data_IF_771021125291
#
_entry.id   IF_771021125291
#
_cell.length_a   1.000
_cell.length_b   1.000
_cell.length_c   1.000
_cell.angle_alpha   90.00
_cell.angle_beta   90.00
_cell.angle_gamma   90.00
#
_symmetry.space_group_name_H-M   'P 1'
#
loop_
_entity.id
_entity.type
_entity.pdbx_description
1 polymer ?
#
# COMPACT_ATOMS: atom_id res chain seq x y z
N UNK A 1 -5.87 -14.34 -6.79
CA UNK A 1 -5.12 -13.25 -6.60
C UNK A 1 -5.97 -12.45 -7.49
N UNK A 2 -6.71 -11.06 -7.32
CA UNK A 2 -7.16 -10.05 -8.33
C UNK A 2 -5.70 -9.37 -8.23
N UNK A 3 -5.27 -8.72 -9.54
CA UNK A 3 -4.75 -7.55 -10.04
C UNK A 3 -4.58 -6.51 -8.57
N UNK A 4 -5.75 -6.27 -8.36
CA UNK A 4 -6.14 -5.31 -7.25
C UNK A 4 -5.84 -5.60 -5.85
N UNK A 5 -6.01 -7.05 -5.46
CA UNK A 5 -4.97 -7.96 -3.89
C UNK A 5 -3.33 -7.39 -4.33
N UNK A 6 -2.89 -8.07 -5.72
CA UNK A 6 -1.59 -7.72 -5.90
C UNK A 6 -0.43 -6.53 -5.37
N UNK A 7 -1.70 -5.59 -6.04
CA UNK A 7 -1.25 -3.80 -5.56
C UNK A 7 -1.52 -3.73 -4.07
N UNK A 8 -2.27 -3.88 -3.98
CA UNK A 8 -2.54 -3.83 -2.14
C UNK A 8 -1.80 -4.59 -1.85
N UNK A 9 -0.92 -5.35 -1.67
CA UNK A 9 -0.06 -6.03 -1.18
C UNK A 9 1.42 -5.87 -1.41
N UNK A 10 1.30 -4.93 -2.78
CA UNK A 10 2.82 -4.71 -2.60
C UNK A 10 3.06 -2.83 -2.32
N UNK A 11 1.87 -2.44 -1.91
CA UNK A 11 1.92 -1.07 -1.10
C UNK A 11 1.91 -1.53 0.58
N UNK A 12 1.37 -2.62 0.82
CA UNK A 12 0.95 -2.66 1.86
C UNK A 12 2.87 -3.06 2.74
N UNK A 13 3.38 -3.65 1.77
CA UNK A 13 4.65 -4.52 2.15
C UNK A 13 5.82 -3.09 1.98
N UNK A 14 5.61 -2.29 1.19
CA UNK A 14 6.32 -1.11 1.15
C UNK A 14 5.96 -0.23 2.36
N UNK A 15 5.08 0.14 2.73
CA UNK A 15 4.29 0.74 3.79
C UNK A 15 5.01 0.40 4.92
N UNK A 16 4.81 -1.15 5.04
CA UNK A 16 5.29 -1.84 6.66
C UNK A 16 7.26 -1.83 6.29
N UNK A 17 7.65 -1.66 5.65
CA UNK A 17 9.29 -1.32 5.18
C UNK A 17 10.01 -0.33 5.87
N UNK A 18 8.98 0.93 5.55
CA UNK A 18 9.13 2.13 6.02
C UNK A 18 9.58 2.27 7.77
N UNK A 19 9.34 1.11 8.17
CA UNK A 19 9.42 0.88 9.86
C UNK A 19 10.74 0.69 10.13
N UNK A 20 11.44 0.47 9.46
CA UNK A 20 13.12 0.15 9.58
C UNK A 20 13.07 -0.92 10.16
N UNK A 21 13.74 -0.46 11.84
CA UNK A 21 14.32 -1.99 12.61
C UNK A 21 12.86 -2.42 12.85
N UNK A 22 11.93 -2.52 13.22
CA UNK A 22 10.51 -3.03 13.17
C UNK A 22 10.13 -3.87 12.71
N UNK A 23 10.60 -3.65 10.77
CA UNK A 23 10.44 -4.52 10.12
C UNK A 23 11.46 -5.70 9.72
N UNK A 24 12.12 -4.97 10.26
CA UNK A 24 13.33 -5.96 10.35
C UNK A 24 13.18 -7.40 11.37
N UNK A 25 12.84 -6.85 12.69
CA UNK A 25 12.52 -7.54 13.58
C UNK A 25 11.03 -8.62 13.61
N UNK A 26 10.30 -8.17 13.00
CA UNK A 26 8.93 -8.93 12.41
C UNK A 26 8.81 -9.11 11.25
N UNK A 27 9.32 -9.81 10.24
CA UNK A 27 9.19 -9.99 8.68
C UNK A 27 7.88 -10.11 8.78
N UNK A 28 7.86 -9.63 7.14
CA UNK A 28 5.85 -9.23 7.02
C UNK A 28 5.54 -10.80 6.29
N UNK A 29 6.24 -11.42 6.12
CA UNK A 29 5.72 -12.78 6.24
C UNK A 29 5.38 -13.93 7.57
N UNK A 30 6.11 -13.80 8.55
CA UNK A 30 5.77 -13.65 9.94
C UNK A 30 4.58 -13.07 11.08
N UNK A 31 3.68 -11.87 9.88
CA UNK A 31 2.92 -11.64 10.97
C UNK A 31 1.18 -11.80 10.76
N UNK A 32 0.70 -11.63 11.91
CA UNK A 32 -0.61 -12.02 12.23
C UNK A 32 -1.42 -11.24 11.31
N UNK A 33 -2.87 -12.23 10.40
CA UNK A 33 -3.11 -11.79 9.76
C UNK A 33 -3.76 -10.16 10.11
N UNK A 34 -4.40 -10.53 10.97
CA UNK A 34 -5.09 -8.69 11.73
C UNK A 34 -4.07 -8.00 11.64
N UNK A 35 -2.53 -8.18 11.95
CA UNK A 35 -1.72 -6.96 11.74
C UNK A 35 -1.55 -6.54 10.90
N UNK A 36 -1.46 -7.77 9.27
CA UNK A 36 -1.36 -6.89 7.79
C UNK A 36 -2.75 -6.36 7.11
N UNK A 37 -3.77 -6.79 8.09
CA UNK A 37 -5.31 -5.64 7.84
C UNK A 37 -4.86 -4.16 7.58
N UNK A 38 -4.16 -4.15 9.23
CA UNK A 38 -4.02 -2.54 8.98
C UNK A 38 -2.93 -1.67 8.23
N UNK A 39 -1.87 -2.26 7.72
CA UNK A 39 -1.22 -2.13 6.72
C UNK A 39 -2.01 -2.02 5.71
N UNK A 40 -3.36 -2.65 5.02
CA UNK A 40 -3.58 -3.17 3.97
C UNK A 40 -4.86 -1.76 4.17
N UNK A 41 -5.59 -1.56 4.77
CA UNK A 41 -6.03 -0.72 4.97
C UNK A 41 -5.11 0.87 4.52
N UNK A 42 -4.02 1.34 5.29
CA UNK A 42 -3.36 1.95 4.71
C UNK A 42 -3.03 2.03 3.60
N UNK A 43 -2.56 0.88 2.79
CA UNK A 43 -1.77 0.53 1.49
C UNK A 43 -3.55 1.20 0.73
N UNK A 44 -4.78 0.86 1.19
CA UNK A 44 -5.96 1.61 0.18
C UNK A 44 -6.28 2.63 0.26
N UNK A 45 -5.98 3.78 1.21
CA UNK A 45 -5.97 4.99 1.44
C UNK A 45 -4.69 5.65 0.85
N UNK A 46 -3.23 5.09 0.36
CA UNK A 46 -2.25 5.18 0.17
C UNK A 46 -2.66 5.20 -2.03
N UNK A 47 -3.34 4.43 -2.26
CA UNK A 47 -3.29 4.14 -3.31
C UNK A 47 -4.98 5.43 -4.06
N UNK A 48 -6.28 5.34 -2.94
CA UNK A 48 -6.91 5.86 -3.57
C UNK A 48 -6.00 7.20 -3.53
N UNK A 49 -5.37 8.00 -2.73
CA UNK A 49 -4.92 9.26 -2.86
C UNK A 49 -3.84 9.83 -3.98
N UNK A 50 -3.16 8.13 -4.27
CA UNK A 50 -2.16 8.25 -5.81
C UNK A 50 -2.94 8.52 -6.84
N UNK A 51 -4.55 7.60 -7.12
CA UNK A 51 -5.03 7.60 -8.02
C UNK A 51 -6.18 8.79 -8.46
N UNK A 52 -6.25 9.85 -7.38
CA UNK A 52 -6.99 11.06 -7.48
C UNK A 52 -5.97 11.91 -8.22
N UNK A 53 -4.57 11.90 -7.50
CA UNK A 53 -3.33 12.48 -8.22
C UNK A 53 -3.15 12.61 -9.13
N UNK A 54 -2.84 11.40 -9.82
CA UNK A 54 -2.67 10.70 -10.93
C UNK A 54 -3.35 11.49 -11.61
N UNK A 55 -4.99 11.57 -11.78
CA UNK A 55 -6.39 11.59 -12.43
C UNK A 55 -6.11 12.60 -12.85
N UNK A 56 -5.90 13.76 -11.71
CA UNK A 56 -5.84 15.49 -12.03
C UNK A 56 -4.57 15.83 -12.94
N UNK A 57 -3.51 14.88 -12.65
CA UNK A 57 -2.52 15.13 -13.81
C UNK A 57 -3.30 14.93 -15.34
N UNK A 58 -3.44 13.77 -14.98
CA UNK A 58 -3.79 13.44 -16.81
C UNK A 58 -4.78 14.42 -17.00
N UNK A 59 -6.04 14.73 -16.23
CA UNK A 59 -6.95 15.92 -16.64
C UNK A 59 -6.12 17.28 -17.52
N UNK A 60 -5.35 17.75 -17.04
CA UNK A 60 -4.37 18.99 -16.56
C UNK A 60 -3.90 19.05 -18.05
N UNK A 61 -3.30 17.68 -18.30
CA UNK A 61 -2.56 17.48 -19.48
C UNK A 61 -3.41 17.97 -20.91
N UNK A 62 -4.54 17.37 -20.71
CA UNK A 62 -5.30 16.77 -21.56
C UNK A 62 -6.31 17.92 -22.72
N UNK A 63 -6.60 18.79 -21.18
CA UNK A 63 -7.50 20.12 -21.35
C UNK A 63 -6.18 21.62 -21.78
#
# INVERSE_FOLDING_TARGET
MTDQDARRERYARALYSTLGHSAERHPWAGLAPARREIWYQRADAAIAVADEEIAARLAARDG
#
